data_IF_061321950066
#
_entry.id   IF_061321950066
#
_cell.length_a   1.000
_cell.length_b   1.000
_cell.length_c   1.000
_cell.angle_alpha   90.00
_cell.angle_beta   90.00
_cell.angle_gamma   90.00
#
_symmetry.space_group_name_H-M   'P 1'
#
loop_
_entity.id
_entity.type
_entity.pdbx_description
1 polymer ?
#
# COMPACT_ATOMS: atom_id res chain seq x y z
N UNK A 1 12.93 -60.25 -45.36
CA UNK A 1 14.36 -59.63 -44.91
C UNK A 1 14.18 -58.31 -45.59
N UNK A 2 15.05 -57.68 -44.43
CA UNK A 2 15.14 -56.18 -44.91
C UNK A 2 16.62 -55.90 -45.28
N UNK A 3 16.49 -54.48 -46.10
CA UNK A 3 18.13 -53.93 -45.76
C UNK A 3 17.89 -52.48 -45.34
N UNK A 4 18.95 -52.01 -44.54
CA UNK A 4 19.17 -51.02 -43.68
C UNK A 4 19.28 -49.84 -44.32
N UNK A 5 19.47 -48.52 -43.61
CA UNK A 5 19.88 -47.53 -42.99
C UNK A 5 19.79 -46.41 -44.12
N UNK A 6 20.45 -45.05 -44.50
CA UNK A 6 20.20 -43.73 -43.10
C UNK A 6 20.44 -42.38 -43.81
N UNK A 7 19.78 -41.88 -43.26
CA UNK A 7 20.67 -40.20 -43.40
C UNK A 7 19.87 -39.03 -43.86
N UNK A 8 19.51 -38.23 -42.95
CA UNK A 8 19.95 -36.99 -43.18
C UNK A 8 18.91 -35.91 -43.58
N UNK A 9 18.79 -35.18 -42.02
CA UNK A 9 18.39 -33.54 -42.04
C UNK A 9 19.55 -32.60 -42.71
N UNK A 10 19.10 -31.31 -43.10
CA UNK A 10 18.19 -30.46 -42.37
C UNK A 10 17.67 -29.17 -42.54
N UNK A 11 17.33 -27.99 -42.04
CA UNK A 11 16.76 -26.58 -42.89
C UNK A 11 15.49 -26.51 -43.03
N UNK A 12 14.67 -25.91 -42.18
CA UNK A 12 14.89 -24.48 -41.90
C UNK A 12 14.44 -23.20 -43.05
N UNK A 13 13.16 -23.00 -42.81
CA UNK A 13 12.46 -21.65 -43.71
C UNK A 13 11.13 -21.41 -43.87
N UNK A 14 10.42 -20.86 -42.74
CA UNK A 14 9.51 -19.93 -42.64
C UNK A 14 8.05 -19.95 -43.70
N UNK A 15 7.06 -20.06 -43.51
CA UNK A 15 5.93 -19.11 -43.57
C UNK A 15 5.14 -18.63 -42.81
N UNK A 16 4.60 -17.25 -42.59
CA UNK A 16 3.80 -16.50 -41.41
C UNK A 16 2.56 -16.71 -42.49
N UNK A 17 1.86 -16.79 -41.65
CA UNK A 17 0.31 -15.91 -41.46
C UNK A 17 -0.82 -16.49 -40.69
N UNK A 18 -1.16 -15.85 -39.91
CA UNK A 18 -3.09 -16.32 -39.39
C UNK A 18 -3.31 -15.72 -38.10
N UNK A 19 -2.69 -14.49 -37.60
CA UNK A 19 -3.01 -14.03 -36.00
C UNK A 19 -4.68 -13.42 -36.45
N UNK A 20 -5.27 -14.31 -35.26
CA UNK A 20 -6.93 -14.17 -34.75
C UNK A 20 -7.05 -14.15 -33.53
N UNK A 21 -7.71 -13.03 -33.31
CA UNK A 21 -8.01 -12.15 -31.77
C UNK A 21 -8.25 -13.32 -31.04
N UNK A 22 -7.30 -13.14 -30.35
CA UNK A 22 -7.17 -13.23 -28.25
C UNK A 22 -8.20 -12.07 -27.95
N UNK A 23 -9.10 -12.14 -27.75
CA UNK A 23 -10.20 -11.30 -26.75
C UNK A 23 -9.39 -11.12 -25.95
N UNK A 24 -9.12 -9.90 -25.11
CA UNK A 24 -8.15 -10.44 -23.61
C UNK A 24 -9.22 -9.90 -22.61
N UNK A 25 -9.80 -10.65 -21.63
CA UNK A 25 -10.39 -11.33 -20.53
C UNK A 25 -10.91 -9.78 -20.17
N UNK A 26 -11.93 -9.36 -20.22
CA UNK A 26 -12.38 -8.40 -19.57
C UNK A 26 -12.08 -8.23 -18.56
N UNK A 27 -11.12 -7.53 -18.03
CA UNK A 27 -11.03 -7.61 -16.25
C UNK A 27 -11.75 -6.08 -15.99
N UNK A 28 -13.24 -6.49 -15.57
CA UNK A 28 -13.40 -6.22 -14.36
C UNK A 28 -12.81 -5.73 -12.92
N UNK A 29 -11.66 -4.62 -13.32
CA UNK A 29 -10.53 -3.98 -12.54
C UNK A 29 -11.35 -4.48 -11.10
N UNK A 30 -11.71 -5.49 -10.49
CA UNK A 30 -12.02 -5.18 -8.96
C UNK A 30 -10.86 -4.46 -8.53
N UNK A 31 -10.62 -3.29 -8.54
CA UNK A 31 -9.47 -2.67 -7.28
C UNK A 31 -9.61 -2.64 -6.24
N UNK A 32 -8.96 -3.85 -6.03
CA UNK A 32 -8.84 -4.23 -4.37
C UNK A 32 -8.04 -3.03 -4.14
N UNK A 33 -8.63 -2.43 -3.52
CA UNK A 33 -7.98 -1.13 -2.29
C UNK A 33 -7.07 -1.25 -1.51
N UNK A 34 -6.34 -1.22 -1.83
CA UNK A 34 -4.98 -1.38 -0.96
C UNK A 34 -3.92 -0.38 -0.59
N UNK A 35 -3.65 0.24 0.73
CA UNK A 35 -3.16 1.36 0.94
C UNK A 35 -1.39 1.24 0.45
N UNK A 36 -1.43 2.41 0.11
CA UNK A 36 -0.09 3.36 -0.05
C UNK A 36 0.61 3.28 1.10
N UNK A 37 1.82 2.99 1.17
CA UNK A 37 2.69 2.59 2.03
C UNK A 37 4.08 3.41 1.26
N UNK A 38 4.79 4.32 2.32
CA UNK A 38 5.81 5.08 1.69
C UNK A 38 6.78 5.30 3.11
N UNK A 39 7.50 4.19 3.21
CA UNK A 39 8.89 4.12 3.97
C UNK A 39 10.27 4.71 3.96
N UNK A 40 10.62 5.26 4.58
CA UNK A 40 11.32 6.95 4.97
C UNK A 40 12.30 6.05 6.19
N UNK A 41 13.78 6.84 6.30
CA UNK A 41 14.42 6.98 7.42
C UNK A 41 13.38 7.94 8.39
N UNK A 42 13.88 7.97 9.95
CA UNK A 42 13.29 9.04 10.74
C UNK A 42 13.63 9.93 10.37
N UNK A 43 12.89 10.77 10.45
CA UNK A 43 13.14 12.70 10.45
C UNK A 43 12.29 13.33 11.21
N UNK A 44 13.00 14.58 11.26
CA UNK A 44 12.47 15.28 12.38
C UNK A 44 10.97 16.19 11.93
N UNK A 45 9.63 16.47 12.85
CA UNK A 45 8.54 17.64 12.08
C UNK A 45 8.95 18.57 11.30
N UNK A 46 9.73 18.99 11.42
CA UNK A 46 10.64 19.89 10.47
C UNK A 46 10.45 19.44 9.20
N UNK A 47 11.46 18.35 8.83
CA UNK A 47 11.39 17.62 7.29
C UNK A 47 10.33 16.85 7.19
N UNK A 48 9.49 16.59 8.18
CA UNK A 48 8.21 15.56 7.36
C UNK A 48 7.43 16.77 7.20
N UNK A 49 7.23 17.80 7.91
CA UNK A 49 6.12 19.18 7.59
C UNK A 49 6.72 19.68 5.77
N UNK A 50 7.92 19.91 5.73
CA UNK A 50 8.53 19.56 4.70
C UNK A 50 8.10 18.75 3.31
N UNK A 51 8.17 17.84 4.04
CA UNK A 51 8.07 16.68 2.40
C UNK A 51 6.37 17.30 2.45
N UNK A 52 5.60 17.79 3.10
CA UNK A 52 3.69 17.59 2.74
C UNK A 52 3.98 19.32 2.07
N UNK A 53 5.04 19.81 2.61
CA UNK A 53 4.53 21.33 2.30
C UNK A 53 4.68 21.56 0.49
N UNK A 54 4.49 20.98 -0.11
CA UNK A 54 4.19 20.68 -1.43
C UNK A 54 2.68 21.53 -1.96
N UNK A 55 1.91 20.26 -0.90
CA UNK A 55 0.48 20.63 -1.02
C UNK A 55 -0.17 21.06 -0.13
N UNK A 56 0.70 22.29 0.21
CA UNK A 56 -0.09 23.56 1.38
C UNK A 56 0.65 23.67 2.53
N UNK A 57 0.27 24.97 3.11
CA UNK A 57 0.60 24.70 4.91
C UNK A 57 0.10 23.51 5.73
N UNK A 58 0.52 22.54 6.26
CA UNK A 58 0.46 21.72 7.03
C UNK A 58 0.94 21.98 8.39
N UNK A 59 0.48 20.66 9.41
CA UNK A 59 0.71 20.70 10.51
C UNK A 59 0.84 18.66 11.47
N UNK A 60 1.75 18.81 11.94
CA UNK A 60 1.78 17.40 12.38
C UNK A 60 1.49 17.28 14.37
N UNK A 61 0.49 16.28 14.49
CA UNK A 61 0.32 15.78 15.83
C UNK A 61 0.49 14.73 16.03
N UNK A 62 1.90 14.00 17.12
CA UNK A 62 1.84 12.89 17.43
C UNK A 62 1.14 12.39 18.77
N UNK A 63 0.67 11.52 18.31
CA UNK A 63 0.10 10.62 19.37
C UNK A 63 0.07 9.65 19.67
N UNK A 64 -0.20 8.78 20.66
CA UNK A 64 -0.20 7.38 20.77
C UNK A 64 -1.69 6.54 20.84
N UNK A 65 -1.93 6.01 19.59
CA UNK A 65 -3.63 5.45 19.91
C UNK A 65 -3.88 4.46 20.45
N UNK A 66 -5.62 4.89 20.59
CA UNK A 66 -5.87 3.65 21.42
C UNK A 66 -5.65 2.26 21.15
N UNK A 67 -4.94 1.13 21.82
CA UNK A 67 -4.59 -0.44 21.30
C UNK A 67 -6.29 -0.99 21.44
N UNK A 68 -6.22 -1.40 20.40
CA UNK A 68 -7.27 -2.39 20.32
C UNK A 68 -8.57 -1.64 19.76
N UNK A 69 -8.99 -0.29 19.81
CA UNK A 69 -10.14 0.00 19.49
C UNK A 69 -9.78 1.05 17.58
N UNK A 70 -10.89 0.94 17.53
CA UNK A 70 -11.13 2.06 16.04
C UNK A 70 -10.70 3.46 16.25
N UNK A 71 -9.53 3.73 15.35
CA UNK A 71 -8.88 5.12 15.56
C UNK A 71 -9.17 5.64 14.40
N UNK A 72 -9.37 7.06 14.86
CA UNK A 72 -9.63 7.78 12.88
C UNK A 72 -8.94 8.99 13.09
N UNK A 73 -8.17 9.34 12.24
CA UNK A 73 -7.34 10.50 12.36
C UNK A 73 -8.89 12.01 11.93
N UNK A 74 -7.90 12.78 12.61
CA UNK A 74 -8.75 14.40 12.65
C UNK A 74 -9.61 14.42 11.04
N UNK A 75 -10.44 15.17 11.07
CA UNK A 75 -10.89 15.44 9.76
C UNK A 75 -10.68 15.91 8.69
N UNK A 76 -9.44 16.75 8.78
CA UNK A 76 -8.74 17.25 7.78
C UNK A 76 -7.38 16.27 7.23
N UNK A 77 -7.11 14.91 8.13
CA UNK A 77 -5.90 14.72 8.11
C UNK A 77 -5.61 13.86 6.18
N UNK A 78 -4.62 14.47 6.14
CA UNK A 78 -4.13 14.33 4.44
C UNK A 78 -3.14 12.83 4.57
N UNK A 79 -2.59 12.56 5.66
CA UNK A 79 -1.58 11.52 5.68
C UNK A 79 -1.42 11.02 7.62
N UNK A 80 -1.37 9.64 7.65
CA UNK A 80 -1.22 9.22 8.88
C UNK A 80 0.94 8.85 8.91
N UNK A 81 1.43 9.23 9.56
CA UNK A 81 2.67 8.87 10.01
C UNK A 81 3.17 8.08 11.01
N UNK A 82 3.65 6.77 10.47
CA UNK A 82 3.21 6.12 11.98
C UNK A 82 5.08 5.52 11.91
N UNK A 83 5.19 6.15 12.95
CA UNK A 83 6.99 5.91 13.75
C UNK A 83 6.92 4.55 14.26
N UNK A 84 8.05 3.99 13.67
CA UNK A 84 8.01 2.06 14.17
C UNK A 84 9.00 1.81 14.73
N UNK A 85 9.60 2.20 16.28
CA UNK A 85 11.23 2.47 16.83
C UNK A 85 11.53 0.80 16.75
N UNK A 86 10.81 -0.07 16.97
CA UNK A 86 11.18 -1.35 17.62
C UNK A 86 10.19 -2.74 16.79
N UNK A 87 10.45 -3.82 17.09
CA UNK A 87 9.46 -4.92 15.97
C UNK A 87 8.03 -4.80 17.48
N UNK A 88 7.50 -3.78 17.95
CA UNK A 88 6.70 -3.90 19.11
C UNK A 88 5.39 -3.32 18.47
N UNK A 89 4.85 -3.47 17.33
CA UNK A 89 3.44 -3.22 16.85
C UNK A 89 2.65 -3.15 15.58
N UNK A 90 1.77 -2.97 15.32
CA UNK A 90 1.37 -2.63 14.32
C UNK A 90 0.00 -1.82 14.17
N UNK A 91 -0.20 -0.86 13.16
CA UNK A 91 -1.15 -0.56 13.02
C UNK A 91 -1.97 -1.65 11.22
N UNK A 92 -3.32 -1.66 11.55
CA UNK A 92 -4.04 -2.50 10.43
C UNK A 92 -4.87 -1.09 10.16
N UNK A 93 -4.97 -1.26 8.89
CA UNK A 93 -6.28 0.21 8.02
C UNK A 93 -7.38 -1.27 7.32
N UNK A 94 -8.39 -0.48 7.91
CA UNK A 94 -9.62 -1.04 7.37
C UNK A 94 -10.55 0.63 6.62
N UNK A 95 -11.16 -0.04 5.70
CA UNK A 95 -11.88 0.49 4.69
C UNK A 95 -13.77 0.19 5.41
N UNK A 96 -14.04 1.10 6.01
CA UNK A 96 -16.02 0.62 6.13
C UNK A 96 -16.25 0.70 4.99
N UNK A 97 -17.00 -0.65 4.30
CA UNK A 97 -17.73 -1.12 3.66
C UNK A 97 -19.20 -0.57 4.12
N UNK A 98 -19.92 -0.60 2.78
CA UNK A 98 -21.37 0.30 3.21
C UNK A 98 -22.42 -0.46 4.09
N UNK A 99 -22.57 -1.87 4.48
CA UNK A 99 -23.70 -2.13 5.33
C UNK A 99 -23.33 -3.15 6.69
N UNK A 100 -21.96 -3.46 7.36
CA UNK A 100 -21.70 -4.42 8.42
C UNK A 100 -20.34 -4.79 8.05
N UNK A 101 -19.62 -4.66 7.86
CA UNK A 101 -18.30 -5.40 7.91
C UNK A 101 -16.99 -4.09 7.31
N UNK A 102 -16.49 -4.26 7.92
CA UNK A 102 -14.67 -3.17 7.35
C UNK A 102 -14.06 -4.21 6.72
N UNK A 103 -13.54 -3.60 5.72
CA UNK A 103 -12.92 -4.89 4.83
C UNK A 103 -11.03 -4.07 5.20
N UNK A 104 -9.88 -4.95 5.19
CA UNK A 104 -8.74 -4.59 6.06
C UNK A 104 -8.35 -4.63 4.61
N UNK A 105 -7.64 -2.90 4.30
CA UNK A 105 -7.14 -3.26 3.27
C UNK A 105 -5.86 -2.61 3.49
N UNK A 106 -4.89 -2.79 4.34
CA UNK A 106 -3.34 -2.83 4.58
C UNK A 106 -2.94 -3.23 6.11
N UNK A 107 -1.45 -3.54 6.39
CA UNK A 107 -0.85 -2.98 7.58
C UNK A 107 0.01 -2.54 7.55
N UNK A 108 1.19 -1.91 8.61
CA UNK A 108 2.40 -1.31 8.75
C UNK A 108 2.16 -2.29 10.17
N UNK A 109 3.93 -3.16 9.84
CA UNK A 109 4.32 -3.38 10.99
C UNK A 109 5.43 -3.81 11.64
N UNK A 110 6.14 -4.78 11.80
CA UNK A 110 7.65 -5.32 12.37
C UNK A 110 8.23 -5.02 10.99
N UNK A 111 7.47 -5.79 10.05
CA UNK A 111 8.45 -5.26 8.64
C UNK A 111 8.93 -4.04 8.41
N UNK A 112 8.88 -2.73 9.02
CA UNK A 112 9.14 -1.31 8.86
C UNK A 112 9.48 -0.94 10.42
N UNK A 113 10.74 -1.95 11.04
CA UNK A 113 11.24 -1.37 12.32
C UNK A 113 12.59 -0.60 11.88
N UNK A 114 12.59 0.34 12.86
CA UNK A 114 13.86 1.78 12.13
C UNK A 114 13.38 2.42 11.35
N UNK A 115 11.94 2.63 10.84
CA UNK A 115 11.74 3.56 9.60
C UNK A 115 10.46 4.35 10.18
N UNK A 116 10.24 5.20 9.72
CA UNK A 116 9.04 5.73 9.95
C UNK A 116 7.97 5.85 8.59
N UNK A 117 6.32 5.83 7.99
CA UNK A 117 6.12 4.82 7.08
C UNK A 117 4.81 6.11 7.25
N UNK A 118 5.14 6.49 6.14
CA UNK A 118 3.77 7.26 5.43
C UNK A 118 2.88 6.83 4.84
N UNK A 119 1.21 6.64 5.32
CA UNK A 119 0.20 6.32 4.72
C UNK A 119 -0.42 7.84 3.97
N UNK A 120 -0.85 7.85 2.92
CA UNK A 120 -1.36 8.93 2.54
C UNK A 120 -2.67 8.63 2.70
N UNK A 121 -4.04 9.29 3.17
CA UNK A 121 -5.02 9.46 3.82
C UNK A 121 -5.90 10.48 3.06
N UNK A 122 -6.51 9.26 2.30
CA UNK A 122 -7.53 10.43 1.31
C UNK A 122 -8.71 10.12 1.58
N UNK A 123 -9.48 8.67 2.74
CA UNK A 123 -10.90 8.82 2.38
C UNK A 123 -11.28 8.66 3.83
N UNK A 124 -12.39 8.98 4.38
CA UNK A 124 -13.03 9.60 5.72
C UNK A 124 -13.22 7.68 5.80
N UNK A 125 -13.78 7.57 5.02
CA UNK A 125 -14.13 5.85 5.65
C UNK A 125 -13.21 4.98 6.09
N UNK A 126 -11.80 5.53 5.88
CA UNK A 126 -10.85 4.63 6.45
C UNK A 126 -10.58 4.98 8.15
N UNK A 127 -10.62 3.78 8.83
CA UNK A 127 -10.02 3.72 10.14
C UNK A 127 -8.93 2.69 10.39
N UNK A 128 -8.23 3.13 11.61
CA UNK A 128 -7.33 1.84 11.94
C UNK A 128 -7.26 1.22 12.95
N UNK A 129 -7.19 -0.06 13.61
CA UNK A 129 -6.63 -0.80 14.92
C UNK A 129 -4.95 -0.53 15.22
N UNK A 130 -4.62 -0.26 16.09
CA UNK A 130 -3.27 -0.51 16.33
C UNK A 130 -3.22 -1.47 17.50
N UNK A 131 -2.04 -2.39 17.33
CA UNK A 131 -1.72 -3.26 18.37
C UNK A 131 -0.06 -3.12 18.55
N UNK A 132 -0.01 -3.40 19.79
CA UNK A 132 1.35 -2.81 20.61
C UNK A 132 1.48 -1.22 21.23
N UNK A 133 2.20 -1.15 20.73
CA UNK A 133 2.88 0.86 21.39
C UNK A 133 3.29 1.20 20.09
N UNK A 134 2.99 1.93 19.48
CA UNK A 134 3.52 2.85 18.34
C UNK A 134 3.10 4.15 18.49
N UNK A 135 3.73 5.39 18.11
CA UNK A 135 3.48 6.69 17.89
C UNK A 135 2.94 7.06 16.95
N UNK A 136 2.05 7.68 16.56
CA UNK A 136 1.20 8.15 15.35
C UNK A 136 1.15 9.47 15.07
N UNK A 137 2.02 10.24 13.79
CA UNK A 137 1.45 11.56 13.71
C UNK A 137 0.55 11.51 12.53
N UNK A 138 -0.40 12.89 12.98
CA UNK A 138 -1.37 13.19 11.94
C UNK A 138 -0.96 14.17 11.64
N UNK A 139 -0.81 14.20 9.99
CA UNK A 139 -0.77 14.82 9.52
C UNK A 139 -1.62 16.04 8.38
N UNK A 140 -1.97 17.26 9.40
CA UNK A 140 -3.12 17.95 8.58
C UNK A 140 -2.82 18.78 7.92
N UNK A 141 -3.64 19.02 6.88
CA UNK A 141 -3.97 20.89 6.31
C UNK A 141 -4.54 21.47 6.57
N UNK A 142 -3.98 22.90 7.22
CA UNK A 142 -4.48 23.72 7.00
C UNK A 142 -5.18 24.60 6.21
N UNK A 143 -6.35 25.26 6.16
CA UNK A 143 -7.31 25.73 5.46
C UNK A 143 -6.96 26.89 5.47
#
# INVERSE_FOLDING_TARGET
MAPTNETNSPNDSSQFQGSELLIPPTATENMETTIQKISMERRTDTDLIAYFQESGKCTITWQQPKKGEENRPPVNAIAVVVDVPDNKGAIRVYKKASDTESKHIGTVGTEYAGHMVIIPWAEHTWWFRLSGSLMVGYVVAEA
#
